data_IF_871031063403
#
_entry.id   IF_871031063403
#
_cell.length_a   1.000
_cell.length_b   1.000
_cell.length_c   1.000
_cell.angle_alpha   90.00
_cell.angle_beta   90.00
_cell.angle_gamma   90.00
#
_symmetry.space_group_name_H-M   'P 1'
#
loop_
_entity.id
_entity.type
_entity.pdbx_description
1 polymer ?
#
# COMPACT_ATOMS: atom_id res chain seq x y z
N UNK A 1 -50.11 -59.49 5.98
CA UNK A 1 -49.65 -58.37 5.81
C UNK A 1 -48.61 -58.17 5.08
N UNK A 2 -48.30 -57.34 4.16
CA UNK A 2 -47.22 -56.90 3.24
C UNK A 2 -46.28 -55.82 4.04
N UNK A 3 -45.24 -55.71 4.67
CA UNK A 3 -44.31 -54.54 4.77
C UNK A 3 -43.45 -53.85 3.60
N UNK A 4 -43.78 -53.06 3.13
CA UNK A 4 -42.83 -52.15 2.14
C UNK A 4 -41.66 -51.67 2.67
N UNK A 5 -40.69 -51.65 1.58
CA UNK A 5 -39.33 -50.84 2.75
C UNK A 5 -39.84 -49.95 1.74
N UNK A 6 -39.70 -48.59 2.47
CA UNK A 6 -38.93 -47.08 1.82
C UNK A 6 -37.84 -46.96 1.94
N UNK A 7 -37.40 -46.78 0.27
CA UNK A 7 -36.15 -46.83 0.09
C UNK A 7 -35.82 -44.99 -0.13
N UNK A 8 -35.03 -44.56 0.80
CA UNK A 8 -33.99 -43.33 0.56
C UNK A 8 -33.25 -43.25 -0.34
N UNK A 9 -33.67 -42.24 -1.06
CA UNK A 9 -32.81 -41.75 -2.89
C UNK A 9 -31.96 -40.52 -1.67
N UNK A 10 -30.46 -40.76 -1.38
CA UNK A 10 -29.57 -39.70 -1.10
C UNK A 10 -29.32 -38.95 -2.47
N UNK A 11 -29.86 -37.68 -2.16
CA UNK A 11 -29.16 -36.87 -3.05
C UNK A 11 -28.45 -36.29 -3.32
N UNK A 12 -27.02 -36.58 -3.94
CA UNK A 12 -25.63 -36.21 -4.46
C UNK A 12 -25.63 -34.85 -4.52
N UNK A 13 -25.33 -33.82 -3.64
CA UNK A 13 -25.26 -32.74 -3.86
C UNK A 13 -23.75 -32.56 -4.52
N UNK A 14 -23.44 -32.81 -5.86
CA UNK A 14 -22.26 -32.31 -6.34
C UNK A 14 -21.98 -31.01 -6.09
N UNK A 15 -21.64 -30.43 -5.31
CA UNK A 15 -20.54 -29.10 -5.05
C UNK A 15 -19.52 -29.05 -6.40
N UNK A 16 -20.16 -28.43 -7.19
CA UNK A 16 -19.45 -27.42 -8.29
C UNK A 16 -18.69 -26.64 -7.69
N UNK A 17 -17.10 -27.27 -7.23
CA UNK A 17 -15.92 -26.63 -6.89
C UNK A 17 -15.73 -25.53 -8.00
N UNK A 18 -16.15 -24.33 -8.23
CA UNK A 18 -15.52 -23.32 -8.70
C UNK A 18 -14.03 -22.91 -8.06
N UNK A 19 -12.95 -23.34 -8.85
CA UNK A 19 -11.78 -23.13 -8.67
C UNK A 19 -11.64 -21.57 -8.53
N UNK A 20 -11.22 -21.34 -7.16
CA UNK A 20 -11.38 -19.88 -7.11
C UNK A 20 -9.90 -18.88 -8.15
N UNK A 21 -10.93 -18.31 -8.43
CA UNK A 21 -10.20 -17.26 -9.58
C UNK A 21 -8.96 -16.90 -9.10
N UNK A 22 -7.94 -17.34 -9.91
CA UNK A 22 -6.80 -16.78 -9.41
C UNK A 22 -6.77 -15.29 -9.07
N UNK A 23 -6.47 -14.71 -8.04
CA UNK A 23 -6.74 -12.95 -7.65
C UNK A 23 -5.13 -12.78 -8.05
N UNK A 24 -5.30 -11.66 -8.87
CA UNK A 24 -3.94 -11.37 -9.16
C UNK A 24 -3.49 -10.36 -8.34
N UNK A 25 -4.44 -9.79 -7.39
CA UNK A 25 -4.10 -8.91 -6.06
C UNK A 25 -4.65 -9.32 -4.90
N UNK A 26 -3.99 -9.54 -3.58
CA UNK A 26 -4.77 -10.04 -2.27
C UNK A 26 -4.64 -8.84 -1.45
N UNK A 27 -5.42 -8.52 -0.61
CA UNK A 27 -5.04 -7.47 0.39
C UNK A 27 -4.07 -8.26 1.78
N UNK A 28 -3.24 -7.20 2.04
CA UNK A 28 -2.32 -7.59 2.89
C UNK A 28 -1.83 -6.54 3.92
N UNK A 29 -3.27 -6.11 4.59
CA UNK A 29 -2.88 -4.78 5.55
C UNK A 29 -2.80 -5.13 6.89
N UNK A 30 -2.23 -4.35 7.69
CA UNK A 30 -1.93 -4.60 8.80
C UNK A 30 -0.98 -5.97 9.09
N UNK A 31 -1.65 -6.40 10.33
CA UNK A 31 -0.99 -7.84 10.82
C UNK A 31 -1.13 -8.92 9.65
N UNK A 32 -1.62 -8.57 8.52
CA UNK A 32 -1.47 -9.88 6.97
C UNK A 32 0.03 -9.42 6.58
N UNK A 33 0.07 -8.43 6.87
CA UNK A 33 1.81 -7.92 5.83
C UNK A 33 3.03 -8.89 6.18
N UNK A 34 2.70 -8.99 7.60
CA UNK A 34 3.86 -9.76 7.80
C UNK A 34 4.12 -11.48 7.44
N UNK A 35 3.02 -12.09 7.40
CA UNK A 35 2.72 -13.85 7.34
C UNK A 35 3.19 -13.28 5.64
N UNK A 36 2.77 -12.40 4.69
CA UNK A 36 3.18 -12.37 3.16
C UNK A 36 4.25 -12.47 2.81
N UNK A 37 5.32 -11.10 3.52
CA UNK A 37 6.44 -10.64 3.60
C UNK A 37 7.18 -11.79 3.79
N UNK A 38 6.83 -13.21 4.59
CA UNK A 38 7.88 -14.45 5.08
C UNK A 38 7.04 -15.23 3.93
N UNK A 39 6.26 -15.25 3.32
CA UNK A 39 6.00 -16.11 2.17
C UNK A 39 6.80 -15.63 0.66
N UNK A 40 6.97 -14.44 0.74
CA UNK A 40 8.10 -14.00 -0.59
C UNK A 40 9.16 -14.35 -0.10
N UNK A 41 9.89 -13.98 1.02
CA UNK A 41 11.20 -14.84 1.09
C UNK A 41 11.54 -16.15 0.94
N UNK A 42 11.14 -16.61 1.86
CA UNK A 42 10.80 -18.26 1.88
C UNK A 42 10.41 -18.90 -0.12
N UNK A 43 9.65 -18.11 -0.38
CA UNK A 43 9.17 -18.33 -1.79
C UNK A 43 10.31 -17.84 -2.89
N UNK A 44 11.46 -17.35 -2.19
CA UNK A 44 12.45 -16.73 -3.55
C UNK A 44 13.44 -17.81 -3.46
N UNK A 45 13.44 -17.92 -5.34
CA UNK A 45 14.34 -19.21 -5.78
C UNK A 45 15.66 -18.56 -6.77
N UNK A 46 15.51 -17.38 -7.36
CA UNK A 46 16.32 -16.95 -8.30
C UNK A 46 16.73 -15.34 -7.33
N UNK A 47 15.59 -14.68 -7.51
CA UNK A 47 15.98 -12.88 -6.94
C UNK A 47 15.09 -12.54 -5.56
N UNK A 48 15.30 -11.64 -4.76
CA UNK A 48 14.90 -11.16 -4.14
C UNK A 48 15.53 -9.47 -3.43
N UNK A 49 14.39 -8.93 -4.20
CA UNK A 49 14.56 -7.30 -4.32
C UNK A 49 13.86 -6.49 -3.08
N UNK A 50 14.50 -5.48 -2.56
CA UNK A 50 13.58 -4.89 -1.56
C UNK A 50 13.86 -3.64 -1.46
N UNK A 51 13.07 -2.59 -1.87
CA UNK A 51 13.07 -1.36 -1.81
C UNK A 51 11.67 -0.61 -0.05
N UNK A 52 12.65 -0.27 0.60
CA UNK A 52 11.64 0.18 2.00
C UNK A 52 12.08 1.93 2.30
N UNK A 53 11.72 2.90 3.11
CA UNK A 53 12.34 3.83 3.56
C UNK A 53 12.92 3.51 4.50
N UNK A 54 12.76 2.55 5.61
CA UNK A 54 13.59 2.00 6.75
C UNK A 54 13.59 0.62 6.87
N UNK A 55 14.46 0.07 7.16
CA UNK A 55 14.72 -1.38 7.73
C UNK A 55 15.03 -1.42 9.16
N UNK A 56 14.08 -0.90 10.33
CA UNK A 56 14.78 -0.64 11.85
C UNK A 56 14.83 -2.61 12.14
N UNK A 57 15.49 -2.25 12.92
CA UNK A 57 16.52 -3.63 13.77
C UNK A 57 15.66 -4.14 15.28
N UNK A 58 14.21 -4.27 15.33
CA UNK A 58 13.20 -4.55 16.21
C UNK A 58 12.93 -6.24 16.08
N UNK A 59 11.99 -5.93 17.49
CA UNK A 59 11.40 -7.39 17.73
C UNK A 59 10.96 -8.19 16.54
N UNK A 60 9.92 -7.29 15.72
CA UNK A 60 9.16 -7.90 14.75
C UNK A 60 10.28 -8.44 13.51
N UNK A 61 11.21 -7.57 13.34
CA UNK A 61 11.88 -7.30 11.71
C UNK A 61 13.24 -8.05 12.05
N UNK A 62 13.83 -7.72 13.40
CA UNK A 62 15.16 -8.56 13.36
C UNK A 62 15.27 -10.54 13.14
N UNK A 63 14.13 -10.92 13.62
CA UNK A 63 13.65 -12.43 12.62
C UNK A 63 13.66 -12.64 11.25
N UNK A 64 13.86 -11.37 10.66
CA UNK A 64 13.62 -11.50 9.21
C UNK A 64 14.80 -11.74 8.62
N UNK A 65 15.86 -11.04 8.99
CA UNK A 65 17.21 -11.20 8.91
C UNK A 65 17.97 -12.79 9.29
N UNK A 66 16.98 -13.54 10.24
CA UNK A 66 17.34 -15.12 9.54
C UNK A 66 16.83 -15.15 8.31
N UNK A 67 15.61 -15.04 7.56
CA UNK A 67 15.00 -15.64 6.14
C UNK A 67 15.58 -15.32 5.33
N UNK A 68 16.03 -13.81 5.14
CA UNK A 68 17.23 -13.48 4.39
C UNK A 68 18.42 -14.33 4.23
N UNK A 69 18.73 -14.32 5.27
CA UNK A 69 20.41 -15.49 4.93
C UNK A 69 19.67 -16.76 4.67
N UNK A 70 18.79 -17.51 4.91
CA UNK A 70 18.56 -18.88 4.48
C UNK A 70 17.66 -18.47 2.90
N UNK A 71 17.89 -17.33 2.19
CA UNK A 71 17.43 -17.06 0.88
C UNK A 71 19.07 -16.95 0.29
N UNK A 72 20.09 -16.09 0.98
CA UNK A 72 21.20 -16.04 0.59
C UNK A 72 21.78 -17.21 0.29
N UNK A 73 21.59 -18.49 1.53
CA UNK A 73 21.87 -19.86 1.51
C UNK A 73 21.68 -20.72 0.11
N UNK A 74 20.24 -20.61 -0.11
CA UNK A 74 19.97 -21.19 -1.08
C UNK A 74 20.57 -20.48 -2.68
N UNK A 75 20.85 -19.41 -2.62
CA UNK A 75 21.64 -19.20 -4.37
C UNK A 75 20.48 -17.75 -4.58
N UNK A 76 19.79 -17.33 -3.63
CA UNK A 76 19.08 -16.17 -4.50
C UNK A 76 19.90 -15.20 -4.50
N UNK A 77 19.66 -14.36 -5.30
CA UNK A 77 20.28 -12.75 -5.51
C UNK A 77 19.35 -12.06 -4.62
N UNK A 78 19.99 -11.66 -3.37
CA UNK A 78 19.07 -10.79 -2.24
C UNK A 78 19.71 -9.18 -2.27
N UNK A 79 19.28 -8.19 -2.55
CA UNK A 79 19.15 -7.00 -2.98
C UNK A 79 18.64 -5.89 -2.01
N UNK A 80 18.99 -5.26 -1.25
CA UNK A 80 18.31 -4.27 -0.42
C UNK A 80 18.45 -2.86 -0.53
N UNK A 81 17.69 -1.75 -0.78
CA UNK A 81 18.04 -0.34 -1.59
C UNK A 81 17.18 0.20 0.56
N UNK A 82 17.75 0.97 0.85
CA UNK A 82 16.99 1.86 2.25
C UNK A 82 17.34 3.55 2.08
N UNK A 83 16.33 4.45 2.38
CA UNK A 83 16.88 5.41 2.38
C UNK A 83 17.91 6.07 3.21
N UNK A 84 18.82 6.77 2.52
CA UNK A 84 19.90 6.94 3.19
C UNK A 84 19.99 7.98 4.43
N UNK A 85 18.76 8.72 4.16
CA UNK A 85 18.44 10.26 5.31
C UNK A 85 17.78 9.75 6.57
N UNK A 86 17.92 8.47 6.61
CA UNK A 86 17.25 7.92 7.87
C UNK A 86 17.42 7.00 8.38
N UNK A 87 17.92 7.09 9.75
CA UNK A 87 19.10 7.27 10.90
C UNK A 87 18.72 5.58 11.34
N UNK A 88 17.32 4.89 11.09
CA UNK A 88 16.80 3.51 11.67
C UNK A 88 17.76 2.84 10.79
N UNK A 89 18.04 3.09 9.97
CA UNK A 89 18.66 2.27 8.39
C UNK A 89 20.30 1.77 8.71
N UNK A 90 20.94 2.36 9.97
CA UNK A 90 22.30 2.33 11.17
C UNK A 90 22.84 1.19 10.84
N UNK A 91 21.76 0.51 11.27
CA UNK A 91 22.05 -1.04 12.11
C UNK A 91 21.48 -2.35 10.70
N UNK A 92 21.00 -1.90 10.11
CA UNK A 92 20.01 -2.84 8.99
C UNK A 92 21.62 -3.28 7.93
N UNK A 93 21.83 -1.96 6.87
CA UNK A 93 23.13 -2.03 6.42
C UNK A 93 23.96 -3.22 6.77
N UNK A 94 24.60 -2.84 7.88
CA UNK A 94 26.10 -3.62 8.36
C UNK A 94 25.86 -5.44 8.41
N UNK A 95 23.88 -5.36 8.98
CA UNK A 95 23.92 -6.58 9.50
C UNK A 95 23.83 -7.33 8.23
N UNK A 96 22.96 -6.94 6.91
CA UNK A 96 22.17 -7.46 5.73
C UNK A 96 23.49 -7.43 4.80
N UNK A 97 24.75 -7.03 5.04
CA UNK A 97 25.87 -6.86 4.87
C UNK A 97 26.92 -8.59 4.83
N UNK A 98 26.67 -8.72 6.23
CA UNK A 98 27.02 -9.80 6.74
C UNK A 98 26.74 -10.90 6.53
N UNK A 99 25.25 -10.59 5.76
CA UNK A 99 24.31 -11.97 5.57
C UNK A 99 24.53 -12.76 4.36
N UNK A 100 25.30 -11.63 3.57
CA UNK A 100 25.12 -11.87 2.34
C UNK A 100 24.09 -11.28 1.32
N UNK A 101 23.43 -10.12 1.57
CA UNK A 101 22.60 -9.38 0.90
C UNK A 101 23.44 -8.46 0.42
N UNK A 102 23.22 -7.96 -0.60
CA UNK A 102 23.63 -6.99 -1.12
C UNK A 102 22.48 -5.67 -0.72
N UNK A 103 23.10 -5.04 0.10
CA UNK A 103 22.16 -3.97 0.93
C UNK A 103 23.52 -2.74 0.68
N UNK A 104 22.55 -1.81 0.24
CA UNK A 104 23.31 -0.36 0.45
C UNK A 104 22.29 1.08 0.89
N UNK A 105 22.84 2.16 1.40
CA UNK A 105 21.93 3.34 0.98
C UNK A 105 21.54 3.66 -0.27
N UNK A 106 19.99 4.50 -0.44
CA UNK A 106 19.59 5.02 -1.72
C UNK A 106 20.20 6.73 -1.83
N UNK A 107 21.75 6.59 -2.06
CA UNK A 107 22.29 8.25 -1.69
C UNK A 107 22.43 8.71 -3.00
N UNK A 108 21.18 8.64 -3.74
CA UNK A 108 20.87 9.48 -4.39
C UNK A 108 20.33 10.91 -4.65
N UNK A 109 20.08 11.52 -5.42
CA UNK A 109 19.63 13.17 -5.13
C UNK A 109 18.18 13.39 -4.67
N UNK A 110 17.31 12.20 -5.13
CA UNK A 110 16.22 11.99 -5.04
C UNK A 110 15.35 11.34 -3.58
N UNK A 111 14.86 11.49 -2.79
CA UNK A 111 14.49 10.83 -1.39
C UNK A 111 13.88 9.89 -2.17
N UNK A 112 13.87 8.83 -1.76
CA UNK A 112 13.16 7.13 -1.35
C UNK A 112 12.01 7.19 -0.45
N UNK A 113 10.56 7.01 -1.09
CA UNK A 113 9.45 7.01 -0.05
C UNK A 113 9.33 5.28 -0.70
N UNK A 114 9.25 4.60 -1.62
CA UNK A 114 8.70 3.87 -1.57
C UNK A 114 8.79 2.21 -0.87
N UNK A 115 7.57 1.26 -0.67
CA UNK A 115 8.13 0.13 0.15
C UNK A 115 7.21 -1.29 -0.44
N UNK A 116 8.58 -1.92 -1.26
CA UNK A 116 7.81 -3.15 -1.44
C UNK A 116 8.64 -4.20 -1.84
N UNK A 117 8.29 -5.40 -1.96
CA UNK A 117 9.35 -6.54 -1.89
C UNK A 117 8.79 -6.95 -3.21
N UNK A 118 10.02 -7.76 -3.85
CA UNK A 118 9.39 -8.10 -5.58
C UNK A 118 10.53 -9.35 -4.85
N UNK A 119 9.78 -10.86 -5.53
CA UNK A 119 10.67 -11.99 -5.66
C UNK A 119 10.18 -12.37 -7.03
N UNK A 120 11.45 -13.06 -7.48
CA UNK A 120 11.09 -14.20 -8.58
C UNK A 120 10.37 -13.47 -10.07
N UNK A 121 10.61 -11.97 -10.28
CA UNK A 121 9.77 -11.52 -11.26
C UNK A 121 8.33 -11.29 -11.06
N UNK A 122 7.56 -12.07 -10.07
CA UNK A 122 6.29 -12.52 -10.02
C UNK A 122 5.38 -12.18 -8.90
N UNK A 123 6.07 -12.53 -7.63
CA UNK A 123 5.67 -12.07 -6.34
C UNK A 123 5.83 -10.86 -5.79
N UNK A 124 4.93 -10.05 -5.02
CA UNK A 124 5.18 -8.45 -4.92
C UNK A 124 3.79 -7.88 -3.88
N UNK A 125 4.71 -7.53 -2.56
CA UNK A 125 4.14 -6.92 -1.95
C UNK A 125 4.62 -5.05 -2.06
N UNK A 126 3.61 -4.51 -1.78
CA UNK A 126 3.72 -2.90 -1.90
C UNK A 126 2.75 -2.59 -0.86
N UNK A 127 2.87 -1.02 -0.63
CA UNK A 127 1.92 -0.49 0.47
C UNK A 127 2.38 0.78 0.85
N UNK A 128 1.90 0.80 2.30
CA UNK A 128 2.81 1.85 3.31
C UNK A 128 3.43 1.32 4.07
N UNK A 129 3.76 -0.10 4.60
CA UNK A 129 4.29 -0.43 5.43
C UNK A 129 5.87 -0.26 5.76
N UNK A 130 6.11 0.25 6.13
CA UNK A 130 7.58 0.25 6.67
C UNK A 130 8.35 -0.63 7.31
N UNK A 131 9.57 -1.60 7.53
CA UNK A 131 10.32 -2.87 8.30
C UNK A 131 10.51 -2.38 9.47
N UNK A 132 9.28 -1.79 10.60
CA UNK A 132 9.67 -1.71 11.55
C UNK A 132 8.43 -2.47 12.68
N UNK A 133 8.31 -2.45 14.27
CA UNK A 133 7.73 -3.35 14.70
C UNK A 133 6.12 -2.69 14.66
N UNK A 134 6.15 -1.34 14.94
CA UNK A 134 5.55 -0.33 15.09
C UNK A 134 4.71 -0.08 13.69
N UNK A 135 5.02 -0.08 12.56
CA UNK A 135 4.36 -0.64 11.24
C UNK A 135 3.39 -1.78 10.81
N UNK A 136 4.17 -2.65 11.39
CA UNK A 136 3.73 -4.11 11.39
C UNK A 136 2.77 -4.58 12.02
N UNK A 137 3.20 -4.51 13.12
CA UNK A 137 2.02 -4.84 14.69
C UNK A 137 1.07 -4.07 15.41
N UNK A 138 1.67 -2.60 14.95
CA UNK A 138 0.44 -1.71 15.64
C UNK A 138 -0.22 -0.45 14.92
N UNK A 139 0.53 -0.03 13.31
CA UNK A 139 -0.06 0.61 12.98
C UNK A 139 -1.49 0.04 11.67
N UNK A 140 -2.56 1.11 11.41
CA UNK A 140 -3.46 1.03 10.83
C UNK A 140 -2.64 0.65 9.09
N UNK A 141 -2.13 0.52 8.64
CA UNK A 141 -1.33 0.17 7.41
C UNK A 141 -2.09 -0.28 5.67
N UNK A 142 -1.78 0.35 4.68
CA UNK A 142 -2.81 -1.01 3.77
C UNK A 142 -1.15 -1.16 2.48
N UNK A 143 -1.50 -2.41 2.10
CA UNK A 143 -0.74 -3.36 1.16
C UNK A 143 -1.52 -4.39 0.36
N UNK A 144 -0.96 -4.67 -0.28
CA UNK A 144 -1.45 -5.45 -1.28
C UNK A 144 -0.41 -6.77 -1.47
N UNK A 145 -0.64 -8.02 -1.58
CA UNK A 145 0.22 -8.95 -2.28
C UNK A 145 -0.20 -9.15 -3.59
N UNK A 146 0.44 -9.30 -4.80
CA UNK A 146 0.49 -9.04 -5.65
C UNK A 146 1.24 -10.71 -6.42
N UNK A 147 0.67 -11.63 -7.23
CA UNK A 147 1.09 -12.59 -7.90
C UNK A 147 0.51 -12.54 -9.58
N UNK A 148 1.56 -11.77 -10.28
CA UNK A 148 1.78 -11.47 -11.51
C UNK A 148 3.10 -11.09 -12.14
N UNK A 149 3.32 -11.96 -13.62
CA UNK A 149 4.77 -11.87 -13.89
C UNK A 149 5.02 -10.56 -14.71
N UNK A 150 4.31 -10.18 -15.55
CA UNK A 150 4.42 -8.76 -15.71
C UNK A 150 4.70 -7.57 -14.59
N UNK A 151 3.59 -7.55 -13.56
CA UNK A 151 3.34 -6.93 -12.93
C UNK A 151 4.88 -6.82 -11.89
N UNK A 152 5.41 -8.30 -11.78
CA UNK A 152 6.50 -8.65 -10.74
C UNK A 152 7.80 -8.30 -11.47
N UNK A 153 8.17 -8.66 -13.03
CA UNK A 153 8.95 -8.19 -13.61
C UNK A 153 9.06 -6.60 -13.84
N UNK A 154 8.38 -5.87 -13.53
CA UNK A 154 7.98 -4.52 -13.48
C UNK A 154 8.84 -3.82 -12.43
N UNK A 155 8.50 -4.28 -11.32
CA UNK A 155 8.80 -3.85 -10.20
C UNK A 155 10.24 -4.55 -9.73
N UNK A 156 10.73 -5.44 -10.69
CA UNK A 156 12.18 -5.97 -10.69
C UNK A 156 12.60 -4.91 -11.05
N UNK A 157 12.50 -4.22 -12.86
CA UNK A 157 12.86 -3.18 -13.47
C UNK A 157 13.32 -1.62 -12.68
N UNK A 158 11.69 -1.70 -11.98
CA UNK A 158 11.96 -0.32 -11.13
C UNK A 158 13.00 -0.65 -9.92
N UNK A 159 12.77 -1.18 -9.21
CA UNK A 159 14.46 -1.58 -8.38
C UNK A 159 15.37 -1.31 -8.67
N UNK A 160 15.70 -2.16 -10.16
CA UNK A 160 17.30 -1.75 -10.86
C UNK A 160 17.32 -0.33 -11.23
N UNK A 161 16.47 0.47 -11.39
CA UNK A 161 16.58 1.38 -11.89
C UNK A 161 17.14 2.17 -10.61
N UNK A 162 16.39 2.25 -9.74
CA UNK A 162 16.86 2.52 -8.32
C UNK A 162 18.59 2.04 -8.25
N UNK A 163 18.41 1.00 -8.68
CA UNK A 163 20.07 0.30 -8.47
C UNK A 163 21.27 -0.13 -9.26
N UNK A 164 21.20 1.39 -10.55
CA UNK A 164 21.97 1.26 -11.26
C UNK A 164 22.25 3.10 -12.14
N UNK A 165 21.18 3.58 -11.35
CA UNK A 165 20.85 4.97 -11.46
C UNK A 165 20.52 5.48 -13.07
N UNK A 166 19.32 4.27 -13.43
CA UNK A 166 18.59 4.42 -14.82
C UNK A 166 17.56 4.91 -15.00
N UNK A 167 16.86 5.19 -15.59
CA UNK A 167 15.58 5.71 -16.18
C UNK A 167 14.44 5.11 -15.50
N UNK A 168 13.29 5.23 -14.78
CA UNK A 168 12.47 4.30 -14.67
C UNK A 168 11.49 3.84 -15.62
N UNK A 169 11.57 2.32 -15.17
CA UNK A 169 10.28 1.90 -16.53
C UNK A 169 8.90 2.72 -16.02
N UNK A 170 8.29 3.18 -17.61
CA UNK A 170 7.12 3.80 -17.11
C UNK A 170 5.95 2.53 -16.53
N UNK A 171 4.50 2.94 -16.96
CA UNK A 171 3.64 2.39 -16.00
C UNK A 171 3.05 1.53 -16.52
N UNK A 172 2.76 0.31 -16.27
CA UNK A 172 2.51 -0.97 -16.75
C UNK A 172 1.22 -1.61 -16.24
N UNK A 173 0.23 -1.61 -17.35
CA UNK A 173 -1.31 -2.96 -16.69
C UNK A 173 -0.92 -4.02 -17.27
N UNK A 174 -1.50 -4.90 -15.66
CA UNK A 174 -1.73 -6.29 -16.14
C UNK A 174 -3.23 -6.45 -15.72
N UNK A 175 -4.08 -7.36 -16.82
CA UNK A 175 -5.19 -7.45 -16.15
C UNK A 175 -6.18 -6.16 -15.67
N UNK A 176 -6.43 -5.96 -14.21
CA UNK A 176 -7.01 -4.70 -13.78
C UNK A 176 -6.09 -4.20 -12.76
N UNK A 177 -4.89 -4.21 -12.89
CA UNK A 177 -3.52 -3.75 -12.07
C UNK A 177 -3.12 -2.98 -13.08
N UNK A 178 -2.78 -1.73 -12.97
CA UNK A 178 -2.00 -0.54 -13.15
C UNK A 178 -0.92 -0.32 -11.92
N UNK A 179 0.42 -0.08 -12.44
CA UNK A 179 1.86 0.24 -11.48
C UNK A 179 1.54 1.69 -12.14
N UNK A 180 1.73 2.93 -11.29
CA UNK A 180 1.56 4.40 -10.99
C UNK A 180 2.80 4.75 -10.16
N UNK A 181 3.81 5.25 -11.84
CA UNK A 181 4.45 6.21 -11.33
C UNK A 181 4.53 7.52 -10.46
N UNK A 182 4.94 8.06 -9.18
CA UNK A 182 5.16 9.02 -8.82
C UNK A 182 4.38 10.39 -9.66
N UNK A 183 4.94 10.92 -10.39
CA UNK A 183 4.12 12.20 -11.43
C UNK A 183 3.07 11.80 -12.22
N UNK A 184 2.47 10.74 -11.65
CA UNK A 184 0.96 10.59 -12.25
C UNK A 184 0.04 10.02 -11.55
N UNK A 185 0.51 9.83 -9.52
CA UNK A 185 -0.11 9.83 -9.10
C UNK A 185 -1.48 10.92 -9.07
N UNK A 186 -1.21 12.20 -8.82
CA UNK A 186 -2.67 12.77 -8.83
C UNK A 186 -3.20 12.66 -10.40
N UNK A 187 -2.76 12.13 -11.22
CA UNK A 187 -3.40 12.39 -12.23
C UNK A 187 -4.23 10.96 -12.22
N UNK A 188 -4.04 9.87 -11.86
CA UNK A 188 -4.74 8.70 -11.44
C UNK A 188 -5.61 9.10 -10.22
N UNK A 189 -5.29 9.72 -9.23
CA UNK A 189 -6.87 10.18 -8.10
C UNK A 189 -7.75 10.76 -8.49
N UNK A 190 -6.99 12.06 -9.65
CA UNK A 190 -8.20 12.82 -10.19
C UNK A 190 -9.26 11.64 -11.34
N UNK A 191 -8.76 11.16 -12.22
CA UNK A 191 -9.39 10.29 -13.37
C UNK A 191 -9.99 9.07 -12.34
N UNK A 192 -10.04 8.55 -10.91
CA UNK A 192 -10.77 8.06 -10.16
C UNK A 192 -11.68 8.88 -9.48
N UNK A 193 -11.36 9.75 -9.04
CA UNK A 193 -12.64 10.46 -8.89
C UNK A 193 -13.63 11.52 -9.29
N UNK A 194 -12.82 11.99 -10.60
CA UNK A 194 -14.53 11.94 -11.69
C UNK A 194 -15.18 11.00 -12.57
N UNK A 195 -14.69 9.58 -12.62
CA UNK A 195 -15.25 8.49 -12.70
C UNK A 195 -16.56 8.11 -11.80
N UNK A 196 -16.01 8.11 -10.46
CA UNK A 196 -17.26 8.04 -9.26
C UNK A 196 -18.29 8.37 -9.50
N UNK A 197 -19.03 7.36 -9.02
CA UNK A 197 -20.62 7.96 -8.82
C UNK A 197 -21.15 7.56 -7.43
N UNK A 198 -20.87 6.67 -7.03
CA UNK A 198 -21.46 6.10 -5.19
C UNK A 198 -20.29 6.34 -4.33
N UNK A 199 -19.26 6.60 -4.90
CA UNK A 199 -18.81 6.86 -3.09
C UNK A 199 -16.86 6.94 -3.35
N UNK A 200 -16.06 8.11 -2.32
CA UNK A 200 -15.18 8.04 -2.38
C UNK A 200 -14.81 8.30 -0.87
N UNK A 201 -13.54 7.23 -0.49
CA UNK A 201 -13.41 7.24 1.02
C UNK A 201 -11.81 6.88 0.87
N UNK A 202 -11.18 7.94 1.88
CA UNK A 202 -9.72 7.83 1.74
C UNK A 202 -9.21 7.90 3.28
N UNK A 203 -8.00 7.46 2.94
CA UNK A 203 -7.37 6.81 4.79
C UNK A 203 -6.15 7.82 4.23
N UNK A 204 -5.98 8.88 4.80
CA UNK A 204 -4.99 9.97 4.38
C UNK A 204 -3.69 9.95 5.58
N UNK A 205 -2.22 9.18 5.84
CA UNK A 205 -1.63 9.58 7.14
C UNK A 205 -1.07 10.73 7.31
N UNK A 206 -0.55 11.38 5.85
CA UNK A 206 -0.31 12.41 5.63
C UNK A 206 -0.54 13.88 4.46
N UNK A 207 -0.80 14.55 4.80
CA UNK A 207 -1.75 15.76 3.80
C UNK A 207 -1.18 17.10 3.93
N UNK A 208 -0.62 17.46 2.92
CA UNK A 208 -0.25 19.19 2.64
C UNK A 208 -1.09 20.33 1.47
N UNK A 209 -2.11 21.07 2.12
CA UNK A 209 -2.89 21.35 1.14
C UNK A 209 -2.25 23.69 0.90
N UNK A 210 -2.55 23.15 -0.40
CA UNK A 210 -2.21 24.47 -0.86
C UNK A 210 -2.89 25.51 -1.38
N UNK A 211 -3.53 26.11 -0.74
CA UNK A 211 -5.31 26.84 -0.84
C UNK A 211 -4.69 28.08 -1.79
N UNK A 212 -5.54 27.87 -2.77
CA UNK A 212 -5.31 29.41 -4.04
C UNK A 212 -4.15 28.66 -5.22
N UNK A 213 -3.48 27.82 -4.90
CA UNK A 213 -2.32 27.05 -5.75
C UNK A 213 -3.06 26.15 -6.77
N UNK A 214 -3.98 26.61 -7.56
CA UNK A 214 -4.51 25.78 -8.58
C UNK A 214 -3.97 24.64 -9.20
N UNK A 215 -2.52 25.05 -10.06
CA UNK A 215 -1.76 24.26 -10.40
C UNK A 215 -1.18 23.39 -9.75
N UNK A 216 -1.15 23.44 -8.40
CA UNK A 216 -0.06 22.56 -7.62
C UNK A 216 -0.95 20.77 -7.37
N UNK A 217 -0.40 19.64 -7.92
CA UNK A 217 -1.03 18.49 -8.15
C UNK A 217 -1.62 17.93 -7.25
N UNK A 218 -1.57 18.67 -5.64
CA UNK A 218 -2.39 17.96 -4.66
C UNK A 218 -3.64 18.45 -4.50
N UNK A 219 -3.38 19.98 -4.89
CA UNK A 219 -4.69 20.94 -5.28
C UNK A 219 -5.74 20.60 -6.45
N UNK A 220 -5.14 20.17 -7.28
CA UNK A 220 -6.02 18.89 -8.83
C UNK A 220 -6.98 18.05 -7.82
N UNK A 221 -6.45 17.24 -7.25
CA UNK A 221 -6.75 16.28 -6.33
C UNK A 221 -7.91 16.78 -5.54
N UNK A 222 -7.82 17.60 -4.94
CA UNK A 222 -8.69 17.90 -3.75
C UNK A 222 -10.28 18.37 -4.68
N UNK A 223 -9.64 19.51 -5.50
CA UNK A 223 -10.99 19.98 -6.44
C UNK A 223 -11.50 18.70 -6.89
N UNK A 224 -11.19 17.93 -7.61
CA UNK A 224 -11.31 16.77 -8.40
C UNK A 224 -12.48 15.97 -7.13
N UNK A 225 -11.52 15.52 -5.76
CA UNK A 225 -12.32 15.49 -4.44
C UNK A 225 -13.89 15.95 -4.33
N UNK A 226 -13.56 17.67 -4.42
CA UNK A 226 -14.59 18.61 -4.06
C UNK A 226 -15.83 18.19 -5.58
N UNK A 227 -15.54 18.29 -6.94
CA UNK A 227 -16.52 18.20 -7.87
C UNK A 227 -16.95 16.71 -7.70
N UNK A 228 -16.90 15.49 -7.10
CA UNK A 228 -17.26 14.72 -6.66
C UNK A 228 -18.24 14.59 -5.69
N UNK A 229 -17.94 15.51 -4.65
CA UNK A 229 -19.22 15.88 -3.74
C UNK A 229 -20.16 16.62 -4.27
N UNK A 230 -19.85 17.36 -5.19
CA UNK A 230 -21.31 18.70 -6.04
C UNK A 230 -21.34 17.76 -6.67
N UNK A 231 -21.28 16.69 -7.36
CA UNK A 231 -22.38 15.84 -8.16
C UNK A 231 -23.13 14.77 -7.24
N UNK A 232 -23.03 14.70 -6.04
CA UNK A 232 -23.77 14.18 -5.23
C UNK A 232 -22.90 12.46 -4.59
N UNK A 233 -21.55 12.43 -5.19
CA UNK A 233 -20.82 11.10 -4.55
C UNK A 233 -20.50 10.99 -3.16
N UNK A 234 -20.24 10.43 -2.29
CA UNK A 234 -20.62 9.84 -1.01
C UNK A 234 -19.04 10.07 -0.84
N UNK A 235 -18.50 11.29 -0.43
CA UNK A 235 -17.12 11.67 -0.18
C UNK A 235 -16.78 11.83 0.93
N UNK A 236 -16.08 10.68 1.97
CA UNK A 236 -15.33 10.32 3.15
C UNK A 236 -13.81 10.29 3.25
N UNK A 237 -13.37 10.50 4.25
CA UNK A 237 -11.83 10.98 4.55
C UNK A 237 -11.46 10.14 6.13
N UNK A 238 -10.53 9.96 6.68
CA UNK A 238 -10.22 9.39 8.10
C UNK A 238 -8.95 10.24 7.67
N UNK A 239 -8.25 10.99 8.90
CA UNK A 239 -7.23 11.79 8.57
C UNK A 239 -6.16 11.14 9.71
N UNK A 240 -4.99 10.85 9.99
CA UNK A 240 -4.30 10.68 10.96
C UNK A 240 -4.08 11.91 12.42
N UNK A 241 -4.49 11.48 13.30
CA UNK A 241 -4.25 12.02 14.70
C UNK A 241 -3.67 11.34 15.89
N UNK A 242 -2.48 12.05 16.29
CA UNK A 242 -1.54 11.41 17.36
C UNK A 242 -1.32 12.27 18.22
N UNK A 243 -0.77 11.98 19.51
CA UNK A 243 -0.32 12.92 20.66
C UNK A 243 1.02 13.14 20.92
N UNK A 244 1.82 12.81 19.65
CA UNK A 244 3.28 13.49 19.30
C UNK A 244 3.81 13.74 17.90
N UNK A 245 2.96 14.13 17.07
CA UNK A 245 3.72 14.89 16.01
C UNK A 245 2.58 15.77 16.03
N UNK A 246 2.61 16.90 16.61
CA UNK A 246 1.92 18.59 16.22
C UNK A 246 2.10 18.78 15.32
N UNK A 247 2.83 18.92 13.90
CA UNK A 247 3.62 19.79 12.87
C UNK A 247 2.44 18.51 12.02
N UNK A 248 2.38 17.36 12.11
CA UNK A 248 1.12 16.42 11.36
C UNK A 248 0.10 16.75 11.46
N UNK A 249 -0.55 16.64 12.85
CA UNK A 249 -1.41 17.43 13.02
C UNK A 249 -2.08 18.30 12.95
N UNK A 250 -1.39 19.72 12.76
CA UNK A 250 -1.58 20.89 12.06
C UNK A 250 -1.93 20.94 10.55
N UNK A 251 -1.13 19.85 9.63
CA UNK A 251 -1.75 19.60 8.21
C UNK A 251 -2.97 19.07 8.44
N UNK A 252 -3.08 18.03 9.11
CA UNK A 252 -4.09 17.15 9.31
C UNK A 252 -5.32 18.03 9.32
N UNK A 253 -5.42 19.45 10.32
CA UNK A 253 -6.60 19.40 10.99
C UNK A 253 -7.18 20.53 9.87
N UNK A 254 -5.69 21.43 9.08
CA UNK A 254 -5.68 22.20 8.16
C UNK A 254 -7.00 21.86 7.06
N UNK A 255 -6.33 20.66 6.63
CA UNK A 255 -6.97 19.90 5.22
C UNK A 255 -8.01 19.31 5.96
N UNK A 256 -8.62 18.98 7.27
CA UNK A 256 -9.73 18.69 7.61
C UNK A 256 -11.23 19.56 7.82
N UNK A 257 -10.39 21.09 7.84
CA UNK A 257 -11.48 22.05 7.60
C UNK A 257 -11.69 22.57 6.65
N UNK A 258 -10.80 22.64 5.40
CA UNK A 258 -10.90 22.33 4.07
C UNK A 258 -11.76 21.51 3.15
N UNK A 259 -11.79 20.08 3.77
CA UNK A 259 -12.67 19.09 3.31
C UNK A 259 -13.65 19.26 3.83
N UNK A 260 -14.44 19.39 4.92
CA UNK A 260 -15.72 19.69 5.73
C UNK A 260 -16.47 20.73 5.20
N UNK A 261 -15.59 22.43 4.58
CA UNK A 261 -16.42 23.28 4.13
C UNK A 261 -16.73 22.84 2.60
N UNK A 262 -16.43 21.86 1.96
CA UNK A 262 -16.40 21.36 0.94
C UNK A 262 -17.64 20.24 0.81
N UNK A 263 -18.34 19.46 2.03
CA UNK A 263 -19.32 18.60 2.40
C UNK A 263 -18.76 17.19 2.33
N UNK A 264 -17.35 17.20 2.17
CA UNK A 264 -16.65 15.95 2.58
C UNK A 264 -16.77 15.46 3.91
N UNK A 265 -16.90 13.87 4.30
CA UNK A 265 -17.29 13.40 5.84
C UNK A 265 -15.62 13.51 6.59
N UNK A 266 -15.29 14.69 6.75
CA UNK A 266 -14.06 13.92 7.10
C UNK A 266 -14.20 13.45 9.06
N UNK A 267 -13.27 11.99 9.43
CA UNK A 267 -13.14 11.94 11.18
C UNK A 267 -11.25 11.94 11.15
N UNK A 268 -11.11 11.90 12.19
CA UNK A 268 -9.68 11.55 12.33
C UNK A 268 -9.71 10.02 13.00
N UNK A 269 -8.38 9.36 12.99
CA UNK A 269 -8.29 8.03 13.42
C UNK A 269 -8.56 8.27 14.98
N UNK A 270 -8.34 7.08 15.50
CA UNK A 270 -7.43 6.98 16.97
C UNK A 270 -6.53 7.50 17.43
N UNK A 271 -6.18 7.94 17.96
CA UNK A 271 -5.03 9.27 18.54
C UNK A 271 -4.01 8.04 19.29
N UNK A 272 -4.16 6.57 19.92
CA UNK A 272 -3.06 5.79 20.11
C UNK A 272 -2.79 5.00 19.09
N UNK A 273 -3.46 4.87 17.62
CA UNK A 273 -2.81 3.50 16.82
C UNK A 273 -2.62 4.59 15.53
N UNK A 274 -1.57 4.75 15.04
CA UNK A 274 -1.20 5.49 13.94
C UNK A 274 -1.92 5.02 12.74
N UNK A 275 -2.50 5.78 12.06
CA UNK A 275 -3.17 5.80 10.55
C UNK A 275 -2.01 5.76 9.84
N UNK A 276 -1.51 4.87 9.33
CA UNK A 276 -0.11 5.52 8.28
C UNK A 276 -0.30 4.80 6.66
N UNK A 277 -2.18 4.59 6.63
CA UNK A 277 -2.43 3.96 5.40
C UNK A 277 -2.51 5.11 4.00
N UNK A 278 -1.79 5.00 3.04
CA UNK A 278 -2.37 5.80 1.54
C UNK A 278 -3.47 5.04 0.84
N UNK A 279 -4.71 5.51 1.13
CA UNK A 279 -5.61 4.59 0.73
C UNK A 279 -6.33 5.43 -0.21
N UNK A 280 -7.03 5.24 -1.41
CA UNK A 280 -7.85 5.57 -1.82
C UNK A 280 -8.79 4.42 -2.63
N UNK A 281 -10.19 4.80 -2.09
CA UNK A 281 -10.78 4.00 -2.77
C UNK A 281 -12.47 4.74 -3.62
N UNK A 282 -12.50 4.28 -5.25
CA UNK A 282 -13.60 5.18 -5.53
C UNK A 282 -14.32 4.20 -6.50
N UNK A 283 -15.75 3.60 -5.73
CA UNK A 283 -16.40 2.73 -5.88
C UNK A 283 -15.77 1.07 -6.04
N UNK A 284 -15.29 1.24 -7.45
CA UNK A 284 -14.75 -0.53 -7.74
C UNK A 284 -13.00 -0.46 -8.04
N UNK A 285 -12.78 0.69 -7.56
CA UNK A 285 -10.98 1.17 -8.15
C UNK A 285 -10.60 1.89 -6.74
N UNK A 286 -9.77 1.01 -6.36
CA UNK A 286 -8.70 1.82 -5.53
C UNK A 286 -7.39 1.89 -5.90
N UNK A 287 -6.67 2.52 -5.03
CA UNK A 287 -5.23 2.97 -5.32
C UNK A 287 -4.69 2.76 -3.86
N UNK A 288 -3.56 2.17 -3.93
CA UNK A 288 -2.96 2.15 -2.86
C UNK A 288 -1.06 2.76 -3.41
N UNK A 289 -0.61 2.49 -2.15
CA UNK A 289 0.97 2.42 -2.32
C UNK A 289 1.23 3.58 -1.45
N UNK A 290 2.59 4.36 -1.43
CA UNK A 290 3.50 4.97 -0.60
C UNK A 290 3.62 6.66 -0.22
N UNK A 291 2.40 7.03 -1.36
CA UNK A 291 2.45 8.25 -1.23
C UNK A 291 1.85 9.26 -0.57
N UNK A 292 2.21 10.04 -0.09
CA UNK A 292 1.69 11.08 1.06
C UNK A 292 1.14 12.10 0.11
N UNK A 293 0.38 12.96 0.51
CA UNK A 293 -1.06 13.76 -0.18
C UNK A 293 0.02 15.63 0.11
N UNK A 294 1.24 15.27 -0.75
CA UNK A 294 2.18 16.18 -0.50
C UNK A 294 2.87 17.01 -1.73
N UNK A 295 3.17 18.33 -2.36
CA UNK A 295 3.79 18.19 -3.66
C UNK A 295 5.40 17.64 -3.48
N UNK A 296 5.81 16.97 -2.93
CA UNK A 296 6.99 16.24 -2.61
C UNK A 296 6.51 14.68 -2.72
N UNK A 297 5.33 14.48 -2.09
CA UNK A 297 5.04 12.62 -2.75
C UNK A 297 4.25 12.52 -4.11
N UNK A 298 3.92 13.61 -4.81
CA UNK A 298 3.25 13.78 -5.84
C UNK A 298 3.93 13.89 -6.65
N UNK A 299 5.26 14.99 -6.63
CA UNK A 299 6.57 15.18 -7.55
C UNK A 299 8.04 14.58 -7.51
N UNK A 300 8.18 15.02 -6.39
CA UNK A 300 9.69 14.70 -6.13
C UNK A 300 10.13 13.41 -5.53
N UNK A 301 9.56 12.51 -4.77
CA UNK A 301 10.12 11.44 -4.05
C UNK A 301 9.74 10.06 -5.08
N UNK A 302 10.63 9.30 -5.04
CA UNK A 302 10.06 7.94 -5.49
C UNK A 302 9.05 6.81 -4.30
N UNK A 303 8.25 6.94 -5.60
CA UNK A 303 7.15 6.38 -4.50
C UNK A 303 6.54 4.87 -5.67
N UNK A 304 5.91 4.32 -4.51
CA UNK A 304 5.44 2.87 -5.19
C UNK A 304 3.94 2.42 -5.14
N UNK A 305 3.02 3.20 -6.09
CA UNK A 305 1.27 3.30 -6.12
C UNK A 305 0.93 2.30 -7.35
N UNK A 306 0.00 1.66 -6.88
CA UNK A 306 -0.83 0.60 -7.93
C UNK A 306 -2.20 1.21 -8.07
N UNK A 307 -2.93 1.80 -8.62
CA UNK A 307 -4.67 1.38 -9.47
C UNK A 307 -4.77 -0.15 -9.80
N UNK A 308 -5.99 -0.39 -8.67
CA UNK A 308 -6.53 -1.83 -9.26
C UNK A 308 -8.17 -1.34 -9.30
N UNK A 309 -8.82 -1.90 -10.37
CA UNK A 309 -9.92 -1.90 -10.73
C UNK A 309 -10.73 -3.25 -10.05
N UNK A 310 -11.07 -3.32 -8.74
CA UNK A 310 -11.24 -4.93 -8.86
C UNK A 310 -12.38 -4.30 -7.57
N UNK A 311 -13.83 -4.82 -7.86
CA UNK A 311 -15.13 -4.54 -6.97
C UNK A 311 -14.79 -5.65 -5.10
N UNK A 312 -14.47 -6.42 -5.36
CA UNK A 312 -14.16 -7.30 -4.23
C UNK A 312 -13.51 -6.44 -3.56
N UNK A 313 -11.70 -6.48 -4.41
CA UNK A 313 -10.72 -5.70 -2.88
C UNK A 313 -11.33 -4.17 -2.88
N UNK A 314 -12.21 -3.79 -3.68
CA UNK A 314 -12.80 -1.97 -3.34
C UNK A 314 -13.64 -2.39 -2.11
N UNK A 315 -14.80 -3.32 -1.88
CA UNK A 315 -15.60 -3.72 -1.31
C UNK A 315 -14.69 -4.20 0.16
N UNK A 316 -13.51 -4.72 0.33
CA UNK A 316 -12.48 -5.07 1.37
C UNK A 316 -12.04 -3.82 1.65
N UNK A 317 -11.28 -3.06 1.16
CA UNK A 317 -10.77 -1.43 1.28
C UNK A 317 -12.00 -0.65 1.82
N UNK A 318 -13.15 -0.77 1.26
CA UNK A 318 -13.70 0.20 2.17
C UNK A 318 -14.67 -0.18 3.35
N UNK A 319 -15.00 -1.52 3.40
CA UNK A 319 -14.73 -1.99 4.87
C UNK A 319 -14.03 -1.72 6.19
N UNK A 320 -12.07 -1.45 5.33
CA UNK A 320 -11.02 -1.29 6.21
C UNK A 320 -11.24 0.06 6.93
N UNK A 321 -11.17 0.96 5.63
CA UNK A 321 -11.53 2.40 5.53
C UNK A 321 -12.97 2.59 7.18
N UNK A 322 -14.07 2.24 6.65
CA UNK A 322 -14.87 1.61 7.90
C UNK A 322 -14.51 1.59 9.39
N UNK A 323 -13.78 0.34 9.48
CA UNK A 323 -13.39 0.12 10.59
C UNK A 323 -12.44 1.08 11.51
N UNK A 324 -11.59 1.70 10.28
CA UNK A 324 -10.78 2.92 10.94
C UNK A 324 -11.04 3.93 11.71
N UNK A 325 -12.42 4.53 10.80
CA UNK A 325 -13.54 5.35 11.10
C UNK A 325 -13.98 5.07 12.39
N UNK A 326 -14.27 3.92 12.90
CA UNK A 326 -15.09 3.34 13.79
C UNK A 326 -13.93 3.61 14.80
N UNK A 327 -12.97 3.24 14.74
CA UNK A 327 -11.66 3.15 15.96
C UNK A 327 -11.50 4.16 16.56
N UNK A 328 -11.46 5.41 15.48
CA UNK A 328 -11.49 6.71 15.77
C UNK A 328 -12.34 7.52 16.70
N UNK A 329 -13.66 6.66 16.61
CA UNK A 329 -15.08 7.48 17.11
C UNK A 329 -14.98 6.45 18.79
N UNK A 330 -14.41 5.57 19.08
CA UNK A 330 -14.65 4.58 20.22
C UNK A 330 -13.73 5.75 21.31
N UNK A 331 -13.75 6.87 21.48
CA UNK A 331 -12.49 7.67 22.58
C UNK A 331 -12.93 7.27 23.83
#
# INVERSE_FOLDING_TARGET
>A
MKFARARFAAALFVLSSCAPRAYICRPASNRDYLPRLKEIIKGAKEKLYISQLYFHMDEITRPLVFLLNEAVDRGVDVRCILEDSVSYNAEALPLLKRIGVEARPDSGDIFSHSKFVVADGEKVIVGSTNLSSTSIDRNNETNVFIKDKKLGQWFEEYFMAMWNGDAFPGSVTSGSVTTVETSFADEALIGMFERAKERIALLIYGIKIYPGEKENPVMKVIYALFAAADRGVKTGAVMEKSDYNDTLNKMTDDAAEYFRSRGVDVSFDNEKIITHAKLAVADDTVMIGSSNWGYGGFELYREANIVIKDEALAKYFYKYFLMVKEQGAAK
#
